data_IF_614992049560
#
_entry.id   IF_614992049560
#
_cell.length_a   1.000
_cell.length_b   1.000
_cell.length_c   1.000
_cell.angle_alpha   90.00
_cell.angle_beta   90.00
_cell.angle_gamma   90.00
#
_symmetry.space_group_name_H-M   'P 1'
#
loop_
_entity.id
_entity.type
_entity.pdbx_description
1 polymer ?
#
# COMPACT_ATOMS: atom_id res chain seq x y z
N UNK A 1 43.81 -2.74 5.35
CA UNK A 1 43.73 -2.86 4.24
C UNK A 1 42.40 -2.15 3.69
N UNK A 2 42.00 -0.79 3.26
CA UNK A 2 40.82 -0.13 2.80
C UNK A 2 40.97 -1.09 1.22
N UNK A 3 39.90 -2.00 0.88
CA UNK A 3 39.13 -2.13 -0.49
C UNK A 3 38.09 -1.04 -0.99
N UNK A 4 38.86 -0.36 -1.94
CA UNK A 4 38.12 0.43 -3.06
C UNK A 4 36.87 0.05 -3.62
N UNK A 5 36.10 1.09 -3.10
CA UNK A 5 35.05 1.01 -3.19
C UNK A 5 34.80 1.54 -4.84
N UNK A 6 34.34 0.51 -5.49
CA UNK A 6 33.93 0.77 -7.22
C UNK A 6 33.35 1.66 -7.32
N UNK A 7 33.79 2.81 -8.06
CA UNK A 7 32.97 3.89 -8.78
C UNK A 7 31.68 3.30 -9.84
N UNK A 8 30.40 3.50 -9.22
CA UNK A 8 29.51 3.29 -10.02
C UNK A 8 29.73 4.87 -11.34
N UNK A 9 29.96 4.49 -12.43
CA UNK A 9 29.75 5.61 -13.65
C UNK A 9 27.60 5.64 -13.67
N UNK A 10 27.44 6.43 -13.21
CA UNK A 10 26.23 7.21 -13.90
C UNK A 10 26.00 7.34 -15.13
N UNK A 11 26.02 6.18 -16.10
CA UNK A 11 25.91 6.29 -17.37
C UNK A 11 24.76 7.69 -18.08
N UNK A 12 25.28 8.22 -18.42
CA UNK A 12 24.59 9.97 -18.36
C UNK A 12 23.10 9.85 -19.08
N UNK A 13 22.17 10.01 -18.31
CA UNK A 13 21.26 10.55 -18.24
C UNK A 13 20.82 11.81 -19.02
N UNK A 14 21.44 11.53 -20.65
CA UNK A 14 21.22 13.07 -21.17
C UNK A 14 19.96 13.51 -21.09
N UNK A 15 19.65 14.88 -20.94
CA UNK A 15 18.36 15.54 -20.73
C UNK A 15 18.05 15.86 -21.84
N UNK A 16 16.54 15.66 -22.69
CA UNK A 16 16.33 15.41 -24.03
C UNK A 16 16.27 16.97 -24.18
N UNK A 17 17.12 16.88 -25.43
CA UNK A 17 17.31 18.07 -26.27
C UNK A 17 15.87 19.21 -26.07
N UNK A 18 16.42 20.78 -25.43
CA UNK A 18 15.05 21.42 -25.01
C UNK A 18 14.08 21.71 -26.23
N UNK A 19 12.88 21.14 -25.53
CA UNK A 19 11.84 21.32 -26.44
C UNK A 19 11.46 22.35 -25.66
N UNK A 20 11.38 23.34 -26.48
CA UNK A 20 10.40 24.84 -26.74
C UNK A 20 9.27 25.04 -26.51
N UNK A 21 8.32 25.26 -25.68
CA UNK A 21 6.67 24.75 -25.77
C UNK A 21 6.28 25.88 -26.61
N UNK A 22 5.78 25.21 -27.76
CA UNK A 22 4.88 25.81 -28.77
C UNK A 22 3.73 25.59 -28.57
N UNK A 23 3.42 26.47 -28.15
CA UNK A 23 1.91 26.33 -28.48
C UNK A 23 1.45 26.59 -29.43
N UNK A 24 1.95 25.92 -30.56
CA UNK A 24 0.74 26.23 -31.87
C UNK A 24 0.25 24.21 -32.14
N UNK A 25 -1.05 24.54 -32.06
CA UNK A 25 -2.11 23.81 -32.58
C UNK A 25 -2.09 22.53 -32.01
N UNK A 26 -3.52 22.62 -30.77
CA UNK A 26 -4.22 21.44 -30.40
C UNK A 26 -5.35 20.99 -31.56
N UNK A 27 -4.97 20.82 -32.74
CA UNK A 27 -5.67 19.65 -33.45
C UNK A 27 -5.14 18.81 -34.20
N UNK A 28 -5.45 17.34 -33.51
CA UNK A 28 -4.96 16.18 -34.66
C UNK A 28 -3.92 15.70 -33.93
N UNK A 29 -2.93 15.96 -33.51
CA UNK A 29 -1.53 14.99 -33.21
C UNK A 29 -1.90 13.67 -32.51
N UNK A 30 -1.71 12.58 -32.97
CA UNK A 30 -1.78 11.39 -32.44
C UNK A 30 -0.56 11.06 -31.24
N UNK A 31 -1.59 10.96 -29.98
CA UNK A 31 -0.68 10.64 -28.71
C UNK A 31 0.49 9.68 -28.85
N UNK A 32 1.56 10.23 -28.40
CA UNK A 32 3.07 9.54 -28.48
C UNK A 32 2.75 8.58 -27.67
N UNK A 33 3.20 7.14 -28.13
CA UNK A 33 2.74 5.51 -27.92
C UNK A 33 3.70 5.00 -27.52
N UNK A 34 3.92 4.50 -25.91
CA UNK A 34 5.36 3.56 -25.72
C UNK A 34 4.85 2.22 -25.13
N UNK A 35 5.37 1.18 -25.72
CA UNK A 35 5.15 0.15 -25.39
C UNK A 35 5.89 -0.86 -24.71
N UNK A 36 5.22 -1.77 -23.60
CA UNK A 36 5.92 -2.38 -22.60
C UNK A 36 5.31 -4.26 -22.38
N UNK A 37 5.74 -4.97 -21.83
CA UNK A 37 5.36 -6.47 -21.50
C UNK A 37 4.25 -6.28 -20.91
N UNK A 38 4.24 -5.41 -19.48
CA UNK A 38 3.89 -5.66 -18.08
C UNK A 38 3.36 -3.87 -17.84
N UNK A 39 2.21 -3.48 -17.98
CA UNK A 39 2.25 -2.17 -17.44
C UNK A 39 1.76 -1.91 -15.89
N UNK A 40 1.96 -2.07 -14.97
CA UNK A 40 1.63 -1.43 -13.65
C UNK A 40 1.31 -0.05 -13.36
N UNK A 41 -0.05 0.17 -13.06
CA UNK A 41 -0.27 1.55 -12.32
C UNK A 41 -0.63 1.64 -10.70
N UNK A 42 0.14 2.23 -10.05
CA UNK A 42 -0.09 2.62 -8.84
C UNK A 42 1.34 2.26 -8.31
N UNK A 43 2.07 2.90 -8.04
CA UNK A 43 3.51 2.69 -7.42
C UNK A 43 3.75 2.37 -5.68
N UNK A 44 2.24 1.95 -5.20
CA UNK A 44 2.11 1.94 -3.80
C UNK A 44 2.96 0.32 -3.27
N UNK A 45 2.38 0.25 -2.04
CA UNK A 45 3.20 -1.08 -1.68
C UNK A 45 2.92 -2.51 -2.50
N UNK A 46 1.66 -3.02 -3.35
CA UNK A 46 1.86 -3.80 -4.29
C UNK A 46 3.01 -3.45 -5.23
N UNK A 47 2.44 -2.29 -5.81
CA UNK A 47 2.99 -2.17 -6.95
C UNK A 47 4.26 -1.69 -7.45
N UNK A 48 4.81 -1.75 -6.31
CA UNK A 48 6.61 -1.93 -5.77
C UNK A 48 6.80 -3.04 -6.16
N UNK A 49 6.35 -4.03 -5.38
CA UNK A 49 6.97 -5.68 -5.32
C UNK A 49 6.73 -6.25 -6.83
N UNK A 50 5.41 -6.08 -7.63
CA UNK A 50 4.76 -6.34 -8.43
C UNK A 50 5.90 -5.80 -9.85
N UNK A 51 5.88 -4.62 -10.14
CA UNK A 51 7.31 -3.98 -10.82
C UNK A 51 8.58 -4.90 -10.81
N UNK A 52 9.17 -4.84 -9.92
CA UNK A 52 10.44 -5.28 -8.93
C UNK A 52 10.61 -6.98 -9.61
N UNK A 53 9.14 -7.62 -9.10
CA UNK A 53 8.93 -9.19 -9.96
C UNK A 53 8.73 -9.50 -11.36
N UNK A 54 8.40 -8.50 -12.03
CA UNK A 54 8.77 -8.22 -13.93
C UNK A 54 9.76 -8.26 -14.22
N UNK A 55 10.49 -7.49 -13.49
CA UNK A 55 11.79 -6.78 -14.12
C UNK A 55 12.64 -7.90 -13.99
N UNK A 56 12.15 -8.69 -12.63
CA UNK A 56 13.58 -9.92 -12.41
C UNK A 56 13.08 -11.14 -13.02
N UNK A 57 12.07 -11.60 -13.31
CA UNK A 57 11.53 -12.25 -14.37
C UNK A 57 11.92 -12.17 -16.04
N UNK A 58 12.68 -11.09 -16.09
CA UNK A 58 13.27 -10.50 -17.59
C UNK A 58 12.14 -10.15 -18.47
N UNK A 59 10.72 -9.45 -18.24
CA UNK A 59 10.22 -8.77 -18.67
C UNK A 59 10.45 -6.96 -18.81
N UNK A 60 9.90 -6.68 -19.71
CA UNK A 60 9.69 -5.16 -19.65
C UNK A 60 8.43 -4.33 -19.11
N UNK A 61 9.00 -3.55 -18.22
CA UNK A 61 7.74 -2.97 -17.33
C UNK A 61 7.88 -1.33 -16.92
N UNK A 62 6.54 -1.10 -17.03
CA UNK A 62 6.46 0.63 -16.85
C UNK A 62 5.73 0.28 -15.59
N UNK A 63 6.08 1.18 -14.81
CA UNK A 63 5.50 1.29 -13.13
C UNK A 63 4.96 3.18 -13.35
N UNK A 64 3.65 3.43 -13.02
CA UNK A 64 3.16 4.59 -13.08
C UNK A 64 2.69 5.19 -11.62
N UNK A 65 3.42 5.98 -11.36
CA UNK A 65 2.91 6.42 -9.97
C UNK A 65 2.33 8.35 -10.06
N UNK A 66 1.28 8.10 -9.07
CA UNK A 66 0.97 9.84 -9.37
C UNK A 66 1.71 10.69 -8.53
N UNK A 67 2.02 10.09 -7.53
CA UNK A 67 2.81 11.03 -6.33
C UNK A 67 4.20 11.13 -6.91
N UNK A 68 4.77 11.25 -5.86
CA UNK A 68 6.21 11.94 -6.21
C UNK A 68 7.10 10.69 -5.64
N UNK A 69 6.84 9.83 -5.47
CA UNK A 69 7.62 8.73 -4.44
C UNK A 69 6.43 7.48 -4.31
N UNK A 70 7.71 6.15 -4.56
CA UNK A 70 7.32 4.53 -4.53
C UNK A 70 6.95 4.59 -2.66
N UNK A 71 5.87 3.83 -2.65
CA UNK A 71 5.36 3.06 -1.76
C UNK A 71 4.47 3.51 -0.71
N UNK A 72 3.66 3.99 -1.36
CA UNK A 72 2.06 4.68 -0.82
C UNK A 72 1.70 4.54 0.52
N UNK A 73 1.36 4.15 0.65
CA UNK A 73 0.14 4.02 2.26
C UNK A 73 1.79 4.20 3.15
N UNK A 74 2.52 3.55 3.17
CA UNK A 74 4.15 3.69 4.01
C UNK A 74 4.88 4.56 3.67
N UNK A 75 4.93 4.95 3.07
CA UNK A 75 5.54 6.36 2.56
C UNK A 75 4.44 7.98 2.61
N UNK A 76 3.52 7.99 1.76
CA UNK A 76 2.50 9.34 1.55
C UNK A 76 1.71 9.27 3.10
N UNK A 77 1.38 8.08 3.60
CA UNK A 77 0.64 8.49 4.64
C UNK A 77 1.12 7.83 6.02
N UNK A 78 2.83 7.67 5.98
CA UNK A 78 3.48 7.02 6.84
C UNK A 78 2.84 6.10 8.11
N UNK A 79 1.95 5.08 7.01
CA UNK A 79 1.69 3.59 7.87
C UNK A 79 3.05 3.16 8.21
N UNK A 80 3.94 3.24 8.67
CA UNK A 80 5.05 2.28 8.59
C UNK A 80 5.58 1.11 9.21
N UNK A 81 4.76 0.13 9.73
CA UNK A 81 4.21 -0.75 10.01
C UNK A 81 3.65 -1.72 9.00
N UNK A 82 4.20 -2.85 7.98
CA UNK A 82 3.83 -3.65 6.88
C UNK A 82 2.55 -4.29 7.41
N UNK A 83 3.19 -4.59 8.31
CA UNK A 83 2.14 -5.77 9.39
C UNK A 83 2.79 -7.24 9.79
N UNK A 84 2.03 -8.22 9.39
CA UNK A 84 2.85 -10.00 9.89
C UNK A 84 3.51 -10.49 8.86
N UNK A 85 4.26 -11.15 8.85
CA UNK A 85 5.20 -11.85 8.07
C UNK A 85 5.48 -13.25 8.41
N UNK A 86 5.35 -13.55 9.85
CA UNK A 86 5.34 -14.37 10.69
C UNK A 86 4.15 -14.80 11.19
N UNK A 87 3.47 -16.44 11.24
CA UNK A 87 2.54 -16.88 11.68
C UNK A 87 3.05 -18.36 12.78
N UNK A 88 2.78 -18.34 13.67
CA UNK A 88 2.53 -19.23 14.24
C UNK A 88 4.40 -19.89 14.90
N UNK A 89 5.40 -18.63 14.84
CA UNK A 89 6.87 -19.27 14.68
C UNK A 89 7.21 -19.50 13.44
N UNK A 90 6.41 -19.36 12.72
CA UNK A 90 7.25 -19.43 11.11
C UNK A 90 6.77 -18.47 10.30
N UNK A 91 7.92 -18.26 9.23
CA UNK A 91 7.59 -16.93 8.43
C UNK A 91 6.78 -17.62 7.46
N UNK A 92 5.53 -16.52 6.75
CA UNK A 92 4.35 -17.12 5.73
C UNK A 92 4.59 -16.49 4.80
N UNK A 93 4.76 -15.27 4.76
CA UNK A 93 5.04 -14.17 4.16
C UNK A 93 6.99 -13.97 3.94
N UNK A 94 6.75 -14.33 2.61
CA UNK A 94 8.43 -13.87 2.33
C UNK A 94 8.82 -12.97 0.87
N UNK A 95 9.82 -13.39 0.15
CA UNK A 95 9.68 -12.66 -1.57
C UNK A 95 10.45 -11.17 -1.54
N UNK A 96 10.32 -10.70 -2.43
CA UNK A 96 10.38 -9.21 -2.12
C UNK A 96 10.15 -8.13 -1.55
N UNK A 97 8.94 -8.48 -1.17
CA UNK A 97 8.64 -7.34 -0.32
C UNK A 97 9.00 -7.88 0.94
N UNK A 98 9.40 -8.67 1.76
CA UNK A 98 10.31 -9.06 2.78
C UNK A 98 11.78 -8.73 2.79
N UNK A 99 12.17 -8.81 1.65
CA UNK A 99 13.74 -8.36 1.50
C UNK A 99 13.74 -6.65 1.16
N UNK A 100 12.96 -6.49 0.69
CA UNK A 100 12.96 -4.81 0.91
C UNK A 100 12.69 -4.13 2.13
N UNK A 101 12.07 -4.87 3.35
CA UNK A 101 11.28 -4.60 4.48
C UNK A 101 12.38 -4.99 5.35
N UNK A 102 13.61 -5.88 5.12
CA UNK A 102 14.14 -6.06 6.19
C UNK A 102 16.12 -5.19 5.99
N UNK A 103 15.79 -4.90 4.40
CA UNK A 103 16.82 -3.80 3.91
C UNK A 103 16.60 -2.51 4.66
N UNK A 104 15.28 -2.03 4.33
CA UNK A 104 14.95 -1.05 5.08
C UNK A 104 15.37 -1.01 6.84
N UNK A 105 14.66 -2.00 7.67
CA UNK A 105 15.44 -2.25 8.81
C UNK A 105 16.98 -2.31 9.18
N UNK A 106 17.45 -2.92 8.44
CA UNK A 106 19.23 -2.78 8.52
C UNK A 106 19.71 -1.38 8.15
N UNK A 107 19.03 -1.01 7.20
CA UNK A 107 20.14 0.19 7.22
C UNK A 107 19.34 1.14 8.14
N UNK A 108 18.56 1.44 8.31
CA UNK A 108 18.17 2.19 10.08
C UNK A 108 19.10 1.79 11.27
N UNK A 109 19.71 0.38 11.14
CA UNK A 109 20.27 0.11 12.37
C UNK A 109 19.05 -0.65 13.34
N UNK A 110 17.96 -0.93 12.46
CA UNK A 110 16.92 -1.56 13.16
C UNK A 110 17.11 -2.69 13.67
N UNK A 111 16.27 -3.21 14.46
CA UNK A 111 16.29 -4.65 14.91
C UNK A 111 14.57 -5.32 14.06
N UNK A 112 15.10 -6.61 13.80
CA UNK A 112 13.68 -7.54 13.75
C UNK A 112 12.96 -7.60 14.93
N UNK A 113 11.46 -8.11 15.31
CA UNK A 113 11.15 -8.88 16.45
C UNK A 113 11.84 -9.79 16.28
N UNK A 114 11.99 -10.75 17.90
CA UNK A 114 12.37 -12.32 17.89
C UNK A 114 10.81 -12.89 17.63
N UNK A 115 11.16 -13.35 16.58
CA UNK A 115 9.48 -14.14 15.99
C UNK A 115 9.47 -16.28 16.71
N UNK A 116 10.68 -16.17 18.07
CA UNK A 116 10.91 -17.14 18.20
C UNK A 116 9.93 -17.38 19.73
N UNK A 117 9.70 -16.05 19.85
CA UNK A 117 8.64 -15.85 21.09
C UNK A 117 7.42 -15.41 20.79
N UNK A 118 6.62 -16.66 21.09
CA UNK A 118 5.16 -16.62 20.55
C UNK A 118 4.39 -14.76 21.15
N UNK A 119 3.76 -14.53 20.08
CA UNK A 119 2.87 -13.22 20.15
C UNK A 119 1.68 -13.49 20.94
N UNK A 120 1.24 -14.39 20.64
CA UNK A 120 -0.01 -14.79 21.44
C UNK A 120 -1.12 -14.37 20.27
N UNK A 121 -2.05 -13.46 21.26
CA UNK A 121 -3.41 -12.39 20.77
C UNK A 121 -2.71 -10.80 20.69
N UNK A 122 -1.46 -10.68 21.30
CA UNK A 122 -0.56 -9.33 20.85
C UNK A 122 0.03 -9.38 19.93
N UNK A 123 -0.52 -9.60 18.37
CA UNK A 123 0.05 -9.60 17.33
C UNK A 123 1.26 -7.99 17.02
N UNK A 124 1.29 -7.24 17.61
CA UNK A 124 2.03 -6.10 17.54
C UNK A 124 3.51 -6.10 17.97
N UNK A 125 3.56 -7.31 18.79
CA UNK A 125 4.69 -7.66 18.64
C UNK A 125 5.73 -8.18 18.01
N UNK A 126 4.80 -8.94 17.16
CA UNK A 126 5.84 -9.49 15.60
C UNK A 126 5.27 -8.12 14.57
N UNK A 127 4.83 -7.06 14.91
CA UNK A 127 5.18 -6.28 13.31
C UNK A 127 6.32 -5.49 13.54
N UNK A 128 6.85 -5.47 12.11
CA UNK A 128 7.98 -5.34 11.54
C UNK A 128 7.71 -3.32 11.23
N UNK A 129 8.55 -2.69 12.16
CA UNK A 129 8.42 -1.36 11.81
C UNK A 129 9.53 -0.42 11.35
N UNK A 130 9.03 0.04 9.91
CA UNK A 130 10.24 0.11 8.88
C UNK A 130 10.37 2.00 8.89
N UNK A 131 11.83 2.15 9.03
CA UNK A 131 11.76 4.03 8.06
C UNK A 131 11.35 3.93 6.88
N UNK A 132 10.08 4.99 6.79
CA UNK A 132 9.52 5.22 5.59
C UNK A 132 10.28 5.52 4.24
N UNK A 133 10.73 6.73 4.39
CA UNK A 133 11.54 7.78 3.76
C UNK A 133 12.63 6.35 2.97
N UNK A 134 13.45 5.44 3.94
CA UNK A 134 14.67 4.62 3.61
C UNK A 134 13.66 3.63 2.73
N UNK A 135 12.53 3.32 2.82
CA UNK A 135 11.73 2.41 2.41
C UNK A 135 11.55 2.78 1.02
N UNK A 136 11.39 4.26 0.27
CA UNK A 136 10.63 4.95 -0.27
C UNK A 136 12.17 5.02 -1.25
N UNK A 137 12.92 5.32 -0.51
CA UNK A 137 14.67 5.08 -1.11
C UNK A 137 14.97 3.52 -2.38
N UNK A 138 14.78 2.92 -1.08
CA UNK A 138 15.26 1.06 -1.77
C UNK A 138 14.16 0.95 -2.25
N UNK A 139 12.71 1.11 -2.65
CA UNK A 139 11.79 1.00 -3.08
C UNK A 139 11.92 1.47 -4.64
N UNK A 140 12.69 2.34 -5.10
CA UNK A 140 13.48 3.47 -6.01
C UNK A 140 14.59 2.38 -7.00
N UNK A 141 15.48 2.56 -5.93
CA UNK A 141 16.39 1.76 -5.77
C UNK A 141 16.38 0.02 -6.60
N UNK A 142 15.74 -0.99 -5.80
CA UNK A 142 15.27 -1.85 -6.11
C UNK A 142 14.36 -1.86 -7.71
N UNK A 143 13.63 -0.97 -7.76
CA UNK A 143 12.99 -0.80 -9.14
C UNK A 143 13.81 -0.76 -10.33
N UNK A 144 14.78 0.11 -9.84
CA UNK A 144 15.57 0.39 -11.32
C UNK A 144 16.48 -0.39 -11.46
N UNK A 145 17.26 -1.21 -10.15
CA UNK A 145 17.70 -2.58 -10.60
C UNK A 145 17.67 -3.54 -11.32
N UNK A 146 16.24 -3.65 -11.42
CA UNK A 146 15.27 -4.94 -11.44
C UNK A 146 14.72 -4.56 -13.41
N UNK A 147 15.57 -3.04 -13.40
CA UNK A 147 15.09 -2.58 -15.41
C UNK A 147 13.68 -1.71 -15.40
N UNK A 148 13.03 -1.18 -14.03
CA UNK A 148 11.47 -1.03 -14.45
C UNK A 148 11.65 0.41 -14.95
N UNK A 149 11.30 1.04 -15.85
CA UNK A 149 10.56 2.50 -15.82
C UNK A 149 9.96 2.85 -15.19
N UNK A 150 9.99 3.99 -14.43
CA UNK A 150 9.44 4.69 -13.34
C UNK A 150 8.89 5.85 -13.97
N UNK A 151 7.66 6.01 -13.63
CA UNK A 151 7.00 7.22 -14.58
C UNK A 151 6.23 7.96 -13.42
N UNK A 152 6.47 9.11 -12.62
CA UNK A 152 5.69 10.04 -11.27
C UNK A 152 5.57 10.93 -12.30
N UNK A 153 3.83 11.35 -11.22
CA UNK A 153 3.66 12.68 -11.54
C UNK A 153 2.54 11.94 -12.78
N UNK A 154 2.14 10.63 -13.19
CA UNK A 154 1.03 10.46 -13.89
C UNK A 154 0.03 9.79 -13.44
N UNK A 155 -1.22 9.96 -14.33
CA UNK A 155 -2.51 9.61 -13.65
C UNK A 155 -3.64 8.66 -14.85
N UNK A 156 -3.66 7.60 -14.68
CA UNK A 156 -4.88 6.70 -15.59
C UNK A 156 -6.12 7.70 -15.79
N UNK A 157 -6.19 7.98 -17.57
CA UNK A 157 -7.72 8.61 -17.87
C UNK A 157 -8.33 8.06 -18.62
N UNK A 158 -7.76 6.90 -19.15
CA UNK A 158 -8.77 5.59 -19.71
C UNK A 158 -8.11 4.35 -19.99
N UNK A 159 -8.41 3.26 -19.65
CA UNK A 159 -7.88 2.13 -20.11
C UNK A 159 -8.80 1.35 -20.95
N UNK A 160 -8.48 0.44 -22.46
CA UNK A 160 -9.47 0.04 -23.22
C UNK A 160 -8.62 -0.98 -23.75
N UNK A 161 -9.31 -2.21 -23.61
CA UNK A 161 -8.60 -3.88 -24.23
C UNK A 161 -8.77 -3.60 -25.88
N UNK A 162 -7.74 -3.24 -26.48
CA UNK A 162 -8.50 -3.64 -28.34
C UNK A 162 -8.52 -5.11 -28.82
N UNK A 163 -8.91 -6.13 -27.93
CA UNK A 163 -8.53 -7.65 -28.41
C UNK A 163 -7.34 -8.22 -28.28
N UNK A 164 -6.47 -7.47 -27.96
CA UNK A 164 -4.96 -7.96 -28.12
C UNK A 164 -3.87 -7.71 -27.03
N UNK A 165 -3.79 -6.12 -27.08
CA UNK A 165 -3.04 -5.63 -25.62
C UNK A 165 -4.22 -4.60 -24.73
N UNK A 166 -3.47 -4.10 -24.07
CA UNK A 166 -4.24 -2.85 -23.39
C UNK A 166 -3.29 -1.43 -24.02
N UNK A 167 -4.42 -0.15 -23.91
CA UNK A 167 -4.10 0.92 -24.28
C UNK A 167 -4.62 1.57 -23.19
N UNK A 168 -3.90 2.13 -22.49
CA UNK A 168 -3.63 2.82 -21.28
C UNK A 168 -3.57 4.35 -21.43
N UNK A 169 -4.28 5.43 -21.59
CA UNK A 169 -3.87 6.73 -21.49
C UNK A 169 -3.23 7.60 -20.03
N UNK A 170 -2.12 8.23 -20.21
CA UNK A 170 -2.08 8.92 -18.71
C UNK A 170 -1.93 10.39 -19.16
N UNK A 171 -1.81 11.05 -18.18
CA UNK A 171 -1.89 12.48 -18.30
C UNK A 171 -0.33 12.85 -16.87
N UNK A 172 -0.07 13.90 -17.20
CA UNK A 172 0.83 14.10 -16.00
C UNK A 172 1.52 15.68 -16.41
N UNK A 173 2.25 16.20 -15.80
CA UNK A 173 2.80 17.33 -15.81
C UNK A 173 3.76 17.55 -17.33
N UNK A 174 2.90 18.12 -17.70
CA UNK A 174 3.32 18.52 -19.74
C UNK A 174 3.39 17.12 -20.66
N UNK A 175 2.85 15.96 -19.53
CA UNK A 175 2.76 14.82 -20.63
C UNK A 175 1.49 14.29 -20.61
N UNK A 176 0.93 13.62 -22.08
CA UNK A 176 -0.02 13.18 -22.79
C UNK A 176 0.44 11.54 -22.98
N UNK A 177 0.58 10.72 -22.83
CA UNK A 177 1.14 9.34 -23.35
C UNK A 177 -0.12 8.20 -23.80
N UNK A 178 -0.05 6.94 -24.60
CA UNK A 178 -0.52 6.12 -24.14
C UNK A 178 0.38 5.32 -24.28
N UNK A 179 0.57 4.26 -23.09
CA UNK A 179 0.92 3.29 -22.91
C UNK A 179 0.02 1.77 -23.40
N UNK A 180 1.02 0.87 -23.95
CA UNK A 180 0.19 -0.28 -24.92
C UNK A 180 1.08 -1.21 -24.04
N UNK A 181 0.41 -2.39 -23.12
CA UNK A 181 0.92 -3.60 -22.54
C UNK A 181 0.26 -4.42 -23.24
N UNK A 182 1.12 -5.81 -22.99
CA UNK A 182 0.52 -7.31 -23.06
C UNK A 182 -0.16 -7.50 -21.95
N UNK A 183 0.10 -6.97 -20.91
CA UNK A 183 -0.46 -7.82 -19.29
C UNK A 183 -0.70 -6.39 -19.05
N UNK A 184 -1.84 -6.58 -18.11
CA UNK A 184 -1.99 -5.19 -16.87
C UNK A 184 -1.69 -5.43 -15.92
N UNK A 185 -1.50 -4.36 -15.18
CA UNK A 185 -1.66 -4.87 -13.10
C UNK A 185 -2.37 -3.21 -12.53
N UNK A 186 -3.50 -3.42 -12.13
CA UNK A 186 -4.03 -2.74 -11.02
C UNK A 186 -3.18 -2.47 -9.85
N UNK A 187 -2.22 -1.47 -9.27
CA UNK A 187 -1.86 -1.41 -8.17
C UNK A 187 -2.50 -0.02 -7.67
N UNK A 188 -3.45 0.18 -7.81
CA UNK A 188 -3.84 2.09 -7.67
C UNK A 188 -4.85 1.44 -6.30
N UNK A 189 -4.72 0.79 -5.36
CA UNK A 189 -5.46 0.38 -4.08
C UNK A 189 -7.09 1.09 -4.20
N UNK A 190 -7.41 1.68 -5.05
CA UNK A 190 -8.70 2.28 -5.38
C UNK A 190 -9.45 1.61 -6.50
N UNK A 191 -8.76 0.45 -6.60
CA UNK A 191 -9.45 0.17 -8.30
C UNK A 191 -9.76 1.02 -9.62
N UNK A 192 -9.03 1.87 -9.44
CA UNK A 192 -8.96 3.12 -10.09
C UNK A 192 -9.23 2.80 -11.61
N UNK A 193 -7.95 1.82 -11.96
CA UNK A 193 -7.52 1.14 -13.39
C UNK A 193 -9.38 0.52 -13.89
N UNK A 194 -9.16 -0.59 -12.89
CA UNK A 194 -10.42 -1.51 -13.28
C UNK A 194 -11.42 -0.80 -13.74
N UNK A 195 -12.09 0.46 -12.53
CA UNK A 195 -12.77 1.60 -13.15
C UNK A 195 -13.40 1.94 -14.47
N UNK A 196 -11.93 2.19 -14.76
CA UNK A 196 -11.60 2.76 -16.40
C UNK A 196 -11.77 2.09 -17.27
N UNK A 197 -11.30 1.33 -16.78
CA UNK A 197 -11.57 -0.25 -17.78
C UNK A 197 -13.17 -0.82 -18.16
N UNK A 198 -13.45 -0.24 -17.02
CA UNK A 198 -14.84 -0.43 -17.32
C UNK A 198 -15.79 -1.86 -16.34
N UNK A 199 -14.75 -2.21 -16.09
CA UNK A 199 -15.02 -3.77 -14.96
C UNK A 199 -16.23 -3.12 -13.44
N UNK A 200 -16.55 -4.03 -13.11
CA UNK A 200 -17.61 -4.25 -11.55
C UNK A 200 -16.57 -4.03 -10.52
N UNK A 201 -17.19 -2.66 -9.41
CA UNK A 201 -16.23 -2.55 -8.61
C UNK A 201 -17.55 -2.88 -7.43
N UNK A 202 -16.81 -3.41 -6.13
CA UNK A 202 -17.74 -3.64 -4.91
C UNK A 202 -17.18 -2.86 -3.53
N UNK A 203 -18.08 -2.53 -2.98
CA UNK A 203 -18.31 -0.96 -1.97
C UNK A 203 -19.38 -1.50 -0.98
N UNK A 204 -19.13 -1.03 0.52
CA UNK A 204 -20.13 -0.45 1.16
C UNK A 204 -20.46 1.41 1.19
N UNK A 205 -21.62 1.04 1.89
CA UNK A 205 -22.03 2.44 1.76
C UNK A 205 -21.11 3.35 3.16
N UNK A 206 -20.86 2.47 4.10
CA UNK A 206 -19.70 3.03 5.06
C UNK A 206 -18.45 2.70 5.18
N UNK A 207 -17.38 3.89 5.62
CA UNK A 207 -16.12 3.24 5.38
C UNK A 207 -15.16 3.36 6.33
N UNK A 208 -14.65 2.60 6.92
CA UNK A 208 -13.50 2.13 7.96
C UNK A 208 -12.82 4.14 8.12
N UNK A 209 -12.73 4.46 9.25
CA UNK A 209 -12.08 5.97 9.65
C UNK A 209 -10.33 5.51 9.21
N UNK A 210 -9.96 6.70 8.69
CA UNK A 210 -8.39 7.03 7.93
C UNK A 210 -7.79 7.40 9.05
N UNK A 211 -6.74 7.43 8.69
CA UNK A 211 -5.42 7.95 10.03
C UNK A 211 -4.30 9.11 9.28
N UNK A 212 -4.40 10.35 10.38
CA UNK A 212 -3.79 11.15 9.48
C UNK A 212 -1.94 11.21 10.74
N UNK A 213 -0.94 10.25 10.01
CA UNK A 213 -0.10 10.21 10.92
C UNK A 213 0.86 11.71 10.91
N UNK A 214 1.27 12.37 11.85
CA UNK A 214 2.34 12.59 12.43
C UNK A 214 3.05 12.65 13.64
N UNK A 215 4.19 13.51 14.02
CA UNK A 215 4.98 13.23 14.81
C UNK A 215 5.18 14.40 15.38
N UNK A 216 4.86 14.58 16.81
CA UNK A 216 5.32 15.83 17.68
C UNK A 216 6.50 14.93 18.83
N UNK A 217 6.96 16.63 19.46
CA UNK A 217 8.37 16.52 20.77
C UNK A 217 8.02 17.57 21.43
N UNK A 218 8.80 17.67 22.39
CA UNK A 218 9.12 18.90 22.94
C UNK A 218 8.46 19.10 24.30
N UNK A 219 8.44 17.55 24.83
CA UNK A 219 7.15 17.51 26.19
C UNK A 219 8.63 16.34 27.46
N UNK A 220 8.50 16.27 28.69
CA UNK A 220 8.06 15.42 29.11
C UNK A 220 7.30 14.61 29.93
N UNK A 221 6.91 13.30 29.25
CA UNK A 221 6.21 12.76 29.87
C UNK A 221 5.72 12.45 31.94
N UNK A 222 7.14 12.48 31.97
CA UNK A 222 7.07 12.20 33.78
C UNK A 222 6.58 13.56 34.72
N UNK A 223 6.52 14.87 33.95
CA UNK A 223 5.90 16.03 34.21
C UNK A 223 4.36 16.61 34.15
N UNK A 224 3.96 15.38 33.36
CA UNK A 224 2.29 15.46 32.91
C UNK A 224 1.52 15.02 33.65
N UNK A 225 0.82 15.54 34.41
CA UNK A 225 -0.26 15.27 34.79
C UNK A 225 -1.61 14.46 34.07
N UNK A 226 -1.15 13.00 33.76
CA UNK A 226 -1.89 12.76 32.83
C UNK A 226 -3.48 11.90 33.31
N UNK A 227 -3.81 12.39 34.38
CA UNK A 227 -5.15 12.04 34.37
C UNK A 227 -5.79 13.46 34.21
N UNK A 228 -5.11 14.86 34.84
CA UNK A 228 -5.55 16.12 34.27
C UNK A 228 -5.79 16.22 32.85
N UNK A 229 -4.60 16.04 32.32
CA UNK A 229 -4.96 16.26 30.91
C UNK A 229 -6.27 15.03 30.27
N UNK A 230 -6.43 14.36 31.29
CA UNK A 230 -7.66 13.23 29.78
C UNK A 230 -9.20 13.87 30.43
N UNK A 231 -8.81 14.62 31.53
CA UNK A 231 -9.97 14.69 32.14
C UNK A 231 -10.43 16.25 31.47
N UNK A 232 -9.59 17.05 31.13
CA UNK A 232 -9.59 17.90 30.23
C UNK A 232 -10.20 17.97 28.78
N UNK A 233 -9.09 16.78 28.28
CA UNK A 233 -9.66 16.60 27.29
C UNK A 233 -11.49 16.16 26.73
N UNK A 234 -12.06 14.89 28.03
CA UNK A 234 -13.11 15.15 27.47
C UNK A 234 -14.06 16.31 28.16
N UNK A 235 -13.87 16.73 28.60
CA UNK A 235 -13.93 18.74 29.01
C UNK A 235 -14.38 19.39 27.79
N UNK A 236 -13.30 19.22 26.83
CA UNK A 236 -12.65 20.01 25.56
C UNK A 236 -13.91 19.41 24.26
N UNK A 237 -14.15 17.99 24.76
CA UNK A 237 -14.77 17.26 23.76
C UNK A 237 -16.41 17.48 24.03
N UNK A 238 -16.63 17.70 25.17
CA UNK A 238 -18.01 17.93 25.47
C UNK A 238 -18.67 19.56 25.08
N UNK A 239 -17.79 20.16 24.93
CA UNK A 239 -17.63 21.67 24.42
C UNK A 239 -17.91 21.42 22.84
N UNK A 240 -17.59 20.57 22.33
CA UNK A 240 -17.29 20.51 20.85
C UNK A 240 -15.69 21.04 20.07
N UNK A 241 -15.30 21.46 21.26
CA UNK A 241 -13.74 22.35 20.67
C UNK A 241 -12.55 20.55 20.06
N UNK A 242 -13.23 19.39 20.81
CA UNK A 242 -12.18 18.75 20.30
C UNK A 242 -13.43 17.58 19.91
N UNK A 243 -12.70 16.46 19.06
CA UNK A 243 -13.38 15.31 18.64
C UNK A 243 -12.68 14.33 19.38
N UNK A 244 -13.69 13.09 20.08
CA UNK A 244 -13.05 12.05 20.49
C UNK A 244 -12.35 11.40 19.36
N UNK A 245 -12.74 11.28 18.00
CA UNK A 245 -11.64 10.47 17.13
C UNK A 245 -10.51 11.24 17.13
N UNK A 246 -10.47 12.92 17.62
CA UNK A 246 -9.14 12.76 17.33
C UNK A 246 -7.69 12.23 18.47
N UNK A 247 -8.13 12.10 19.71
CA UNK A 247 -7.29 11.10 20.05
C UNK A 247 -7.84 9.52 20.34
N UNK A 248 -9.22 8.84 20.04
CA UNK A 248 -9.71 7.91 20.24
C UNK A 248 -9.90 7.60 21.40
N UNK A 249 -10.57 8.98 22.36
CA UNK A 249 -10.93 8.75 23.61
C UNK A 249 -9.63 8.54 24.16
N UNK A 250 -8.58 8.57 24.48
CA UNK A 250 -7.64 8.71 24.95
C UNK A 250 -6.33 9.34 24.62
N UNK A 251 -6.16 11.10 25.02
CA UNK A 251 -4.84 12.00 25.00
C UNK A 251 -3.84 11.27 25.15
N UNK A 252 -3.23 10.75 26.47
CA UNK A 252 -2.03 10.07 26.35
C UNK A 252 -1.51 9.01 25.65
N UNK A 253 -2.68 8.11 24.54
CA UNK A 253 -1.78 8.07 23.68
C UNK A 253 -1.23 8.39 22.67
N UNK A 254 -1.88 9.60 22.16
CA UNK A 254 -1.16 10.77 21.28
C UNK A 254 0.53 11.10 21.72
N UNK A 255 0.52 11.54 22.87
CA UNK A 255 1.41 11.73 24.00
C UNK A 255 2.74 10.67 23.69
N UNK A 256 2.16 9.10 24.23
CA UNK A 256 3.04 7.86 24.50
C UNK A 256 3.23 7.36 23.12
N UNK A 257 2.67 7.93 21.56
CA UNK A 257 2.83 7.41 20.35
C UNK A 257 3.55 8.30 19.98
N UNK A 258 3.90 9.65 20.69
CA UNK A 258 4.24 10.71 20.02
C UNK A 258 3.64 11.22 18.36
N UNK A 259 1.82 10.47 18.51
CA UNK A 259 1.10 11.17 17.19
C UNK A 259 0.84 9.81 16.35
N UNK A 260 2.53 8.76 16.57
CA UNK A 260 2.10 8.18 15.58
C UNK A 260 0.55 7.11 15.68
N UNK A 261 0.01 6.68 14.66
CA UNK A 261 -1.21 6.05 14.49
C UNK A 261 -2.49 6.01 15.63
N UNK A 262 -2.43 7.38 15.89
CA UNK A 262 -3.30 7.78 17.48
C UNK A 262 -4.43 8.43 17.37
N UNK A 263 -5.20 8.48 16.23
CA UNK A 263 -6.41 9.19 15.62
C UNK A 263 -7.11 8.71 14.55
N UNK A 264 -8.23 9.01 14.47
CA UNK A 264 -8.82 8.44 13.58
C UNK A 264 -10.24 9.76 12.83
N UNK A 265 -10.36 9.72 10.97
CA UNK A 265 -10.80 10.18 10.76
C UNK A 265 -11.68 9.66 10.37
N UNK A 266 -12.99 10.06 10.51
CA UNK A 266 -14.32 9.26 10.03
C UNK A 266 -14.44 9.71 9.06
N UNK A 267 -15.38 9.12 8.04
CA UNK A 267 -15.66 8.48 6.80
C UNK A 267 -14.53 9.08 5.48
N UNK A 268 -13.54 8.37 5.80
CA UNK A 268 -12.09 8.35 5.19
C UNK A 268 -12.28 7.94 3.74
N UNK A 269 -11.61 8.83 2.93
CA UNK A 269 -12.22 8.48 1.19
C UNK A 269 -11.09 8.87 0.25
N UNK A 270 -10.85 8.21 -0.38
CA UNK A 270 -9.59 8.29 -1.71
C UNK A 270 -10.27 7.93 -2.97
N UNK A 271 -11.75 7.77 -3.07
CA UNK A 271 -12.15 7.08 -4.51
C UNK A 271 -12.49 7.76 -5.25
N UNK A 272 -12.31 9.62 -4.79
CA UNK A 272 -12.34 10.51 -6.12
C UNK A 272 -11.51 11.78 -5.18
N UNK A 273 -11.11 12.46 -6.19
CA UNK A 273 -10.14 13.78 -5.92
C UNK A 273 -10.76 14.45 -4.81
N UNK A 274 -11.92 14.70 -4.74
CA UNK A 274 -12.90 15.60 -3.42
C UNK A 274 -12.97 14.88 -2.40
N UNK A 275 -13.75 13.86 -2.12
CA UNK A 275 -13.65 13.34 -1.00
C UNK A 275 -11.77 13.28 -0.41
N UNK A 276 -10.69 12.77 -1.19
CA UNK A 276 -9.67 12.66 -0.59
C UNK A 276 -9.24 14.14 -0.30
N UNK A 277 -9.61 15.18 -1.09
CA UNK A 277 -9.07 16.11 -0.36
C UNK A 277 -9.89 16.57 0.99
N UNK A 278 -10.91 16.52 0.74
CA UNK A 278 -11.82 16.07 2.38
C UNK A 278 -11.17 15.72 3.51
N UNK A 279 -11.33 14.60 2.99
CA UNK A 279 -10.08 13.46 4.35
C UNK A 279 -8.62 13.73 4.42
N UNK A 280 -8.21 15.16 3.89
CA UNK A 280 -7.00 15.44 3.80
C UNK A 280 -7.10 16.68 4.27
N UNK A 281 -8.35 17.08 4.49
CA UNK A 281 -8.53 18.79 5.48
C UNK A 281 -8.52 18.25 6.66
N UNK A 282 -9.80 17.06 6.87
CA UNK A 282 -9.72 16.82 8.21
C UNK A 282 -9.08 16.02 9.06
N UNK A 283 -8.55 15.43 8.21
CA UNK A 283 -6.99 14.81 9.06
C UNK A 283 -5.86 15.61 9.30
N UNK A 284 -5.91 16.96 8.93
CA UNK A 284 -4.56 18.08 9.50
C UNK A 284 -5.54 18.81 10.62
N UNK A 285 -6.95 19.03 10.18
CA UNK A 285 -7.38 19.49 11.42
C UNK A 285 -7.34 19.08 12.30
N UNK A 286 -7.62 17.86 12.35
CA UNK A 286 -7.24 17.31 13.80
C UNK A 286 -6.17 17.07 14.30
N UNK A 287 -5.34 17.03 13.63
CA UNK A 287 -3.72 18.00 14.52
C UNK A 287 -3.70 18.73 15.04
N UNK A 288 -4.28 20.00 13.99
CA UNK A 288 -4.09 21.26 14.86
C UNK A 288 -4.76 21.04 15.99
N UNK A 289 -6.17 20.90 16.23
CA UNK A 289 -6.70 20.20 17.36
C UNK A 289 -6.40 20.07 18.16
N UNK A 290 -5.48 19.05 18.20
CA UNK A 290 -4.72 18.28 19.37
C UNK A 290 -3.43 19.34 19.46
N UNK A 291 -2.86 20.20 18.89
CA UNK A 291 -1.65 20.67 18.93
C UNK A 291 -2.20 21.85 19.62
N UNK A 292 -3.13 22.62 19.56
CA UNK A 292 -3.36 23.81 19.70
C UNK A 292 -4.24 23.45 21.36
N UNK A 293 -4.92 22.18 21.65
CA UNK A 293 -5.03 22.09 23.24
C UNK A 293 -3.90 21.16 23.46
N UNK A 294 -2.65 20.58 23.29
CA UNK A 294 -1.50 20.30 24.08
C UNK A 294 -0.96 21.26 24.53
N UNK A 295 -0.32 22.57 23.53
CA UNK A 295 0.13 23.99 24.11
C UNK A 295 -0.95 24.44 25.29
N UNK A 296 -1.55 24.18 25.63
CA UNK A 296 -2.25 25.21 26.73
C UNK A 296 -2.57 23.92 28.01
N UNK A 297 -1.62 23.28 27.74
CA UNK A 297 -1.81 22.44 29.25
C UNK A 297 -0.64 22.35 29.99
N UNK A 298 -0.97 22.06 31.16
CA UNK A 298 0.77 22.25 32.21
C UNK A 298 1.62 21.48 31.69
N UNK A 299 2.85 20.99 31.15
CA UNK A 299 4.08 19.98 31.05
C UNK A 299 3.81 19.70 29.62
N UNK A 300 3.09 20.45 28.78
CA UNK A 300 2.87 20.24 27.55
C UNK A 300 3.23 21.47 26.79
N UNK A 301 3.33 22.32 27.10
CA UNK A 301 3.46 24.05 26.24
C UNK A 301 4.89 24.19 25.21
N UNK A 302 5.83 23.16 25.48
CA UNK A 302 6.73 22.76 24.83
C UNK A 302 6.79 22.41 23.34
N UNK A 303 5.08 21.43 23.38
CA UNK A 303 5.03 20.56 22.14
C UNK A 303 4.84 21.19 20.81
N UNK A 304 5.65 20.45 19.90
CA UNK A 304 6.24 20.94 18.91
C UNK A 304 5.91 20.28 17.15
N UNK A 305 4.82 20.03 16.77
CA UNK A 305 4.93 19.08 15.65
C UNK A 305 6.13 19.37 14.53
N UNK A 306 6.71 17.90 14.63
CA UNK A 306 8.14 17.76 13.97
C UNK A 306 7.75 16.97 12.71
N UNK A 307 6.80 16.20 12.33
CA UNK A 307 6.59 16.09 11.05
C UNK A 307 4.84 15.40 11.04
N UNK A 308 4.53 16.02 9.29
CA UNK A 308 3.37 15.89 9.32
C UNK A 308 3.04 15.17 7.63
N UNK A 309 2.50 13.81 7.30
CA UNK A 309 2.36 12.96 6.61
C UNK A 309 1.76 13.61 5.90
N UNK A 310 1.70 13.58 4.50
CA UNK A 310 0.92 14.84 2.70
C UNK A 310 -0.14 13.66 3.04
N UNK A 311 -0.55 12.95 3.23
CA UNK A 311 -1.97 12.04 3.21
C UNK A 311 -2.26 11.67 4.07
N UNK A 312 -3.89 11.50 4.61
CA UNK A 312 -4.51 10.63 5.01
C UNK A 312 -4.79 9.39 5.31
N UNK A 313 -4.01 8.31 5.38
CA UNK A 313 -4.10 7.02 5.14
C UNK A 313 -5.64 6.22 5.15
N UNK A 314 -6.14 6.01 4.05
CA UNK A 314 -7.24 5.36 4.03
C UNK A 314 -7.22 3.87 3.87
N UNK A 315 -8.28 3.54 4.97
CA UNK A 315 -8.13 1.84 5.09
C UNK A 315 -9.42 1.08 4.21
N UNK A 316 -10.28 1.94 3.53
CA UNK A 316 -10.78 1.17 2.03
C UNK A 316 -11.92 1.82 1.40
N UNK A 317 -11.90 1.62 0.09
CA UNK A 317 -12.69 2.27 -0.58
C UNK A 317 -13.51 1.30 -1.70
N UNK A 318 -12.48 0.59 -3.11
CA UNK A 318 -13.43 0.06 -4.07
C UNK A 318 -12.52 -1.21 -3.47
N UNK A 319 -13.55 -2.33 -3.77
CA UNK A 319 -12.92 -3.95 -4.43
C UNK A 319 -13.14 -4.42 -5.73
N UNK A 320 -12.22 -5.28 -6.00
CA UNK A 320 -12.85 -5.73 -7.84
C UNK A 320 -14.00 -6.79 -7.56
N UNK A 321 -14.71 -6.81 -8.28
CA UNK A 321 -15.62 -7.69 -8.51
C UNK A 321 -14.86 -8.95 -9.17
N UNK A 322 -14.14 -9.69 -8.60
CA UNK A 322 -13.19 -11.33 -9.23
C UNK A 322 -13.83 -12.16 -9.28
N UNK A 323 -12.74 -12.57 -10.02
CA UNK A 323 -13.19 -14.01 -10.35
C UNK A 323 -13.45 -15.14 -9.30
N UNK A 324 -13.05 -14.56 -8.21
CA UNK A 324 -13.74 -15.06 -6.61
C UNK A 324 -13.52 -14.31 -5.97
N UNK A 325 -14.36 -14.22 -5.19
CA UNK A 325 -14.74 -13.35 -3.87
C UNK A 325 -14.27 -14.00 -2.70
N UNK A 326 -13.16 -13.40 -1.59
CA UNK A 326 -12.40 -14.00 -0.75
C UNK A 326 -13.66 -13.55 0.65
N UNK A 327 -13.95 -14.82 0.92
CA UNK A 327 -15.25 -14.98 2.33
C UNK A 327 -14.59 -14.16 3.34
N UNK A 328 -15.52 -13.63 4.70
CA UNK A 328 -14.73 -13.83 5.97
C UNK A 328 -14.77 -14.95 6.44
N UNK A 329 -15.61 -16.16 6.21
CA UNK A 329 -15.48 -18.14 6.69
C UNK A 329 -14.64 -18.33 6.11
N UNK A 330 -13.99 -18.06 4.54
CA UNK A 330 -12.63 -18.57 3.44
C UNK A 330 -11.43 -17.84 4.13
N UNK A 331 -11.06 -16.79 4.99
CA UNK A 331 -10.25 -16.39 5.98
C UNK A 331 -9.83 -16.69 7.27
N UNK A 332 -10.97 -16.56 8.41
CA UNK A 332 -11.15 -17.42 9.22
C UNK A 332 -10.88 -18.64 9.59
N UNK A 333 -10.88 -19.63 8.57
CA UNK A 333 -10.78 -20.99 8.81
C UNK A 333 -9.79 -21.49 8.32
N UNK A 334 -8.71 -20.52 7.43
CA UNK A 334 -7.77 -20.76 6.85
C UNK A 334 -7.77 -21.46 5.48
N UNK A 335 -8.70 -21.43 4.91
CA UNK A 335 -8.67 -22.19 3.20
C UNK A 335 -7.85 -22.03 2.90
N UNK A 336 -7.26 -23.72 2.29
CA UNK A 336 -6.29 -23.70 1.20
C UNK A 336 -7.49 -23.45 -0.25
N UNK A 337 -6.88 -22.90 -0.89
CA UNK A 337 -7.53 -22.93 -1.83
C UNK A 337 -6.90 -23.36 -3.34
N UNK A 338 -7.20 -24.25 -4.09
CA UNK A 338 -6.27 -24.91 -5.33
C UNK A 338 -5.29 -24.25 -6.19
N UNK A 339 -6.16 -22.63 -6.32
CA UNK A 339 -5.17 -21.84 -6.69
C UNK A 339 -4.40 -20.83 -5.83
N UNK A 340 -4.45 -21.32 -4.75
CA UNK A 340 -3.78 -20.36 -3.55
C UNK A 340 -1.89 -20.27 -4.22
N UNK A 341 -1.87 -18.66 -4.29
CA UNK A 341 -0.81 -18.32 -5.05
C UNK A 341 0.19 -17.51 -3.64
N UNK A 342 -0.21 -17.16 -2.26
CA UNK A 342 0.31 -16.39 -1.52
C UNK A 342 -0.31 -16.89 -0.30
N UNK A 343 -0.03 -16.31 0.94
CA UNK A 343 0.03 -16.59 2.55
C UNK A 343 -0.47 -15.42 2.79
N UNK A 344 -1.35 -14.40 3.48
CA UNK A 344 -2.04 -13.95 4.20
C UNK A 344 -2.13 -13.87 5.68
N UNK A 345 -1.60 -13.55 6.83
CA UNK A 345 -2.00 -13.23 7.97
C UNK A 345 -1.70 -12.32 8.75
N UNK A 346 -2.93 -11.73 9.59
CA UNK A 346 -3.28 -10.61 10.04
C UNK A 346 -4.64 -11.19 10.81
N UNK A 347 -4.69 -10.92 12.09
CA UNK A 347 -6.21 -10.32 12.64
C UNK A 347 -7.45 -9.46 11.84
N UNK A 348 -8.41 -9.76 11.93
CA UNK A 348 -9.74 -9.05 11.33
C UNK A 348 -9.66 -8.12 12.10
N UNK A 349 -9.55 -6.57 11.26
CA UNK A 349 -9.18 -5.36 11.71
C UNK A 349 -10.43 -4.62 11.25
N UNK A 350 -11.69 -4.65 11.78
CA UNK A 350 -12.26 -3.63 11.45
C UNK A 350 -12.23 -2.39 12.41
N UNK A 351 -11.65 -1.03 12.51
CA UNK A 351 -11.86 -0.28 12.63
C UNK A 351 -13.37 0.81 12.54
N UNK A 352 -13.37 1.42 13.77
CA UNK A 352 -14.91 2.12 13.74
C UNK A 352 -14.95 3.62 14.83
N UNK A 353 -15.64 4.32 14.68
CA UNK A 353 -15.43 5.52 15.50
C UNK A 353 -15.38 5.51 17.17
N UNK A 354 -15.33 4.31 17.49
CA UNK A 354 -15.24 3.75 18.66
C UNK A 354 -13.54 2.81 19.00
N UNK A 355 -13.06 2.85 17.93
CA UNK A 355 -12.14 2.27 17.92
C UNK A 355 -11.59 0.93 16.96
N UNK A 356 -10.99 0.09 17.90
CA UNK A 356 -10.85 -1.33 17.20
C UNK A 356 -11.00 -2.91 18.26
N UNK A 357 -11.21 -3.44 17.64
CA UNK A 357 -11.58 -4.96 18.00
C UNK A 357 -11.14 -6.24 17.30
N UNK A 358 -9.80 -6.27 17.04
CA UNK A 358 -9.28 -7.40 16.28
C UNK A 358 -9.65 -8.65 16.72
N UNK A 359 -10.04 -9.29 15.83
CA UNK A 359 -10.94 -10.71 15.92
C UNK A 359 -9.24 -11.18 15.34
N UNK A 360 -9.09 -12.26 16.39
CA UNK A 360 -7.56 -13.01 16.18
C UNK A 360 -7.76 -14.51 15.24
N UNK A 361 -7.19 -15.16 14.16
CA UNK A 361 -6.97 -16.37 14.07
C UNK A 361 -7.13 -17.32 14.76
N UNK A 362 -7.30 -18.51 15.06
CA UNK A 362 -7.30 -19.75 15.54
C UNK A 362 -5.49 -20.23 15.27
N UNK A 363 -4.95 -20.29 16.58
CA UNK A 363 -3.84 -21.15 16.79
C UNK A 363 -3.80 -22.23 15.01
N UNK A 364 -2.49 -22.03 14.97
CA UNK A 364 -2.24 -22.83 13.52
C UNK A 364 -2.78 -22.37 12.01
N UNK A 365 -3.64 -21.18 12.10
CA UNK A 365 -4.74 -21.12 11.11
C UNK A 365 -3.60 -19.73 10.49
N UNK A 366 -3.63 -20.32 9.05
CA UNK A 366 -3.33 -19.04 7.90
C UNK A 366 -3.85 -18.70 7.06
N UNK A 367 -4.61 -17.94 6.26
CA UNK A 367 -5.22 -18.07 5.36
C UNK A 367 -4.35 -18.12 3.86
N UNK A 368 -5.16 -18.29 2.93
CA UNK A 368 -4.46 -18.03 1.49
C UNK A 368 -5.26 -17.49 0.81
N UNK A 369 -4.86 -16.88 -0.45
CA UNK A 369 -5.51 -15.96 -1.38
C UNK A 369 -5.53 -16.56 -2.72
N UNK A 370 -6.42 -17.24 -3.05
CA UNK A 370 -6.62 -17.32 -4.60
C UNK A 370 -6.19 -16.56 -5.81
N UNK A 371 -5.48 -17.24 -6.59
CA UNK A 371 -5.39 -16.07 -7.96
C UNK A 371 -6.23 -15.85 -8.36
N UNK A 372 -7.72 -16.48 -8.57
CA UNK A 372 -8.86 -15.84 -9.15
C UNK A 372 -9.33 -14.59 -8.33
N UNK A 373 -9.24 -14.45 -7.11
CA UNK A 373 -9.26 -12.90 -5.85
C UNK A 373 -8.81 -12.02 -6.69
N UNK A 374 -7.87 -12.04 -7.79
CA UNK A 374 -6.75 -11.14 -7.79
C UNK A 374 -7.33 -10.67 -9.46
N UNK A 375 -8.48 -11.21 -10.25
CA UNK A 375 -8.91 -11.22 -11.43
C UNK A 375 -10.05 -10.73 -11.89
N UNK A 376 -10.77 -9.20 -12.31
CA UNK A 376 -11.25 -9.17 -12.41
C UNK A 376 -12.23 -9.83 -13.20
N UNK A 377 -13.35 -10.02 -13.21
CA UNK A 377 -14.23 -10.82 -13.42
C UNK A 377 -14.50 -10.91 -15.31
N UNK A 378 -14.23 -11.83 -16.11
CA UNK A 378 -14.53 -11.90 -17.09
C UNK A 378 -13.33 -10.97 -18.05
N UNK A 379 -12.33 -10.52 -17.48
CA UNK A 379 -11.29 -9.97 -17.76
C UNK A 379 -10.17 -10.60 -18.48
N UNK A 380 -9.52 -9.92 -19.95
CA UNK A 380 -7.96 -10.80 -19.94
C UNK A 380 -6.95 -9.83 -19.86
N UNK A 381 -5.87 -10.42 -19.89
CA UNK A 381 -4.79 -10.34 -19.34
C UNK A 381 -4.57 -9.07 -18.61
N UNK A 382 -5.57 -8.78 -17.16
CA UNK A 382 -5.42 -7.89 -16.42
C UNK A 382 -5.48 -8.97 -14.78
N UNK A 383 -4.65 -8.06 -13.91
CA UNK A 383 -4.68 -8.51 -13.01
C UNK A 383 -4.88 -7.36 -11.55
N UNK A 384 -5.12 -7.22 -10.65
CA UNK A 384 -5.34 -6.11 -9.41
C UNK A 384 -4.44 -7.18 -8.03
N UNK A 385 -3.86 -6.19 -7.71
CA UNK A 385 -3.06 -6.22 -6.54
C UNK A 385 -3.25 -5.30 -5.30
N UNK A 386 -3.05 -5.99 -4.14
CA UNK A 386 -3.23 -4.78 -3.07
C UNK A 386 -4.78 -4.66 -2.33
N UNK A 387 -5.12 -3.59 -1.39
CA UNK A 387 -6.21 -3.30 -0.63
C UNK A 387 -7.32 -3.79 -1.48
N UNK A 388 -7.76 -3.22 -3.06
CA UNK A 388 -8.66 -3.47 -3.89
C UNK A 388 -8.95 -5.28 -4.32
N UNK A 389 -8.20 -6.01 -3.81
CA UNK A 389 -8.74 -7.47 -3.31
C UNK A 389 -10.24 -8.03 -3.75
N UNK A 390 -10.61 -9.22 -4.26
CA UNK A 390 -12.03 -9.12 -4.49
C UNK A 390 -11.97 -9.94 -3.36
N UNK A 391 -12.54 -9.66 -2.32
CA UNK A 391 -12.98 -9.91 -0.88
C UNK A 391 -14.44 -9.12 -0.42
N UNK A 392 -15.29 -9.93 0.71
CA UNK A 392 -16.04 -9.62 1.55
C UNK A 392 -14.90 -8.51 2.57
N UNK A 393 -15.86 -7.27 2.74
CA UNK A 393 -15.48 -6.13 3.57
C UNK A 393 -14.69 -6.29 4.95
N UNK A 394 -15.11 -7.76 6.05
CA UNK A 394 -14.49 -8.23 7.08
C UNK A 394 -13.36 -9.22 6.27
N UNK A 395 -13.07 -9.86 5.17
CA UNK A 395 -11.90 -10.65 4.78
C UNK A 395 -10.86 -9.33 4.83
N UNK A 396 -11.39 -8.56 3.32
CA UNK A 396 -10.56 -7.46 2.89
C UNK A 396 -9.83 -6.22 4.26
N UNK A 397 -10.52 -6.14 5.69
CA UNK A 397 -9.97 -6.00 7.00
C UNK A 397 -8.56 -6.39 7.52
N UNK A 398 -8.18 -7.60 6.87
CA UNK A 398 -6.94 -8.61 7.11
C UNK A 398 -6.48 -8.61 6.10
N UNK A 399 -6.52 -8.74 4.66
CA UNK A 399 -6.06 -8.82 3.63
C UNK A 399 -5.48 -7.21 2.75
N UNK A 400 -5.73 -6.56 2.75
CA UNK A 400 -5.15 -4.85 2.78
C UNK A 400 -4.16 -4.60 3.72
N UNK A 401 -3.79 -5.36 4.52
CA UNK A 401 -2.33 -5.39 5.71
C UNK A 401 -1.18 -5.43 4.46
N UNK A 402 -0.35 -4.76 4.73
CA UNK A 402 0.73 -3.96 3.58
C UNK A 402 1.62 -5.37 3.50
N UNK A 403 1.65 -6.78 4.45
CA UNK A 403 2.76 -8.00 4.10
C UNK A 403 2.03 -8.68 3.07
N UNK A 404 0.19 -8.65 3.13
CA UNK A 404 -0.42 -9.02 2.44
C UNK A 404 -0.60 -9.02 0.62
N UNK A 405 -0.54 -7.50 1.09
CA UNK A 405 -0.65 -6.81 -0.52
C UNK A 405 0.89 -6.76 -1.24
N UNK A 406 2.16 -7.01 -0.34
CA UNK A 406 3.27 -7.16 -0.85
C UNK A 406 3.27 -8.57 -2.02
N UNK A 407 3.01 -9.62 -1.13
CA UNK A 407 2.67 -11.02 -1.53
C UNK A 407 1.91 -11.01 -2.51
N UNK A 408 0.54 -10.46 -2.73
CA UNK A 408 -0.59 -10.12 -4.02
C UNK A 408 0.41 -9.66 -5.04
N UNK A 409 0.99 -8.07 -5.12
CA UNK A 409 1.71 -8.17 -6.03
C UNK A 409 2.65 -8.68 -6.85
N UNK A 410 3.78 -9.53 -6.26
CA UNK A 410 4.28 -10.41 -6.33
C UNK A 410 3.85 -11.77 -7.22
N UNK A 411 2.39 -11.77 -6.68
CA UNK A 411 1.75 -13.20 -7.08
C UNK A 411 1.35 -12.62 -8.63
N UNK A 412 0.50 -11.56 -9.01
CA UNK A 412 -0.07 -10.86 -10.06
C UNK A 412 0.98 -11.05 -10.65
N UNK A 413 2.07 -10.23 -10.41
CA UNK A 413 3.00 -9.59 -11.54
C UNK A 413 3.92 -11.47 -11.90
N UNK A 414 3.82 -12.47 -11.41
CA UNK A 414 4.57 -13.92 -11.38
C UNK A 414 3.45 -14.51 -12.90
N UNK A 415 2.31 -14.16 -12.75
CA UNK A 415 1.32 -14.31 -13.09
C UNK A 415 1.48 -13.98 -14.67
N UNK A 416 1.41 -12.37 -14.81
CA UNK A 416 1.25 -11.83 -15.83
C UNK A 416 2.32 -11.73 -16.49
N UNK A 417 3.50 -12.06 -15.77
CA UNK A 417 4.80 -12.48 -16.47
C UNK A 417 5.11 -13.68 -17.31
N UNK A 418 3.99 -15.05 -16.78
CA UNK A 418 4.20 -16.44 -17.13
C UNK A 418 3.03 -16.29 -17.88
N UNK A 419 1.45 -15.36 -18.20
CA UNK A 419 1.07 -15.40 -19.01
C UNK A 419 1.56 -15.14 -20.39
N UNK A 420 2.17 -13.22 -20.61
CA UNK A 420 3.00 -12.74 -21.76
C UNK A 420 4.17 -13.90 -22.41
N UNK A 421 4.53 -14.64 -21.41
CA UNK A 421 5.71 -15.19 -22.46
C UNK A 421 4.80 -17.04 -22.57
N UNK A 422 3.92 -17.56 -22.07
CA UNK A 422 2.91 -18.55 -22.85
C UNK A 422 1.80 -17.66 -23.63
N UNK A 423 1.48 -16.89 -23.87
CA UNK A 423 0.63 -15.73 -25.03
C UNK A 423 -1.30 -16.40 -24.26
N UNK A 424 -0.78 -16.94 -23.06
CA UNK A 424 -2.27 -16.84 -22.33
C UNK A 424 -2.75 -16.00 -21.35
N UNK A 425 -3.86 -16.20 -20.28
CA UNK A 425 -4.21 -15.56 -19.62
C UNK A 425 -3.76 -15.47 -18.22
N UNK A 426 -3.48 -14.58 -17.47
CA UNK A 426 -3.44 -14.58 -15.78
C UNK A 426 -4.19 -15.79 -15.57
N UNK A 427 -5.29 -16.36 -15.84
CA UNK A 427 -6.15 -17.53 -15.34
C UNK A 427 -5.94 -18.47 -15.76
N UNK A 428 -5.77 -18.62 -16.98
CA UNK A 428 -4.87 -19.95 -17.39
C UNK A 428 -3.95 -20.19 -16.90
N UNK A 429 -2.43 -19.40 -16.59
CA UNK A 429 -1.48 -19.64 -16.35
C UNK A 429 -0.93 -20.80 -15.46
N UNK A 430 -0.70 -21.94 -15.53
CA UNK A 430 -0.18 -22.98 -14.98
C UNK A 430 0.27 -22.90 -13.55
N UNK A 431 -0.39 -23.57 -12.47
CA UNK A 431 0.61 -23.53 -10.90
C UNK A 431 1.35 -23.63 -11.02
N UNK A 432 2.10 -25.32 -12.16
CA UNK A 432 3.02 -25.75 -12.07
C UNK A 432 4.44 -24.66 -12.59
N UNK A 433 3.94 -23.77 -13.14
CA UNK A 433 4.91 -22.51 -13.54
C UNK A 433 5.01 -21.63 -12.76
N UNK A 434 3.60 -21.12 -12.28
CA UNK A 434 3.80 -20.09 -11.57
C UNK A 434 4.70 -20.29 -10.13
N UNK A 435 3.87 -21.28 -9.08
CA UNK A 435 4.81 -21.43 -7.84
C UNK A 435 5.89 -21.76 -7.96
N UNK A 436 7.05 -22.46 -8.86
CA UNK A 436 8.67 -22.35 -9.07
C UNK A 436 8.81 -21.04 -9.27
N UNK A 437 8.44 -19.71 -9.68
CA UNK A 437 9.00 -18.60 -10.15
C UNK A 437 8.74 -17.87 -8.71
N UNK A 438 7.48 -18.06 -8.33
CA UNK A 438 7.66 -17.18 -6.73
C UNK A 438 8.26 -17.64 -5.97
N UNK A 439 8.87 -19.22 -6.08
CA UNK A 439 9.71 -19.68 -5.06
C UNK A 439 11.20 -19.11 -5.35
N UNK A 440 11.24 -18.99 -6.54
CA UNK A 440 12.74 -18.15 -7.70
C UNK A 440 12.66 -17.01 -6.82
N UNK A 441 11.96 -16.19 -6.91
CA UNK A 441 11.96 -14.82 -6.45
C UNK A 441 11.75 -14.93 -4.71
N UNK A 442 12.40 -16.06 -3.77
CA UNK A 442 11.36 -15.74 -2.71
C UNK A 442 10.75 -15.88 -1.88
N UNK A 443 9.72 -16.18 -2.88
CA UNK A 443 7.87 -16.31 -2.13
C UNK A 443 7.79 -17.49 -1.50
N UNK A 444 7.03 -17.15 -0.11
CA UNK A 444 6.49 -18.53 0.61
C UNK A 444 5.02 -18.70 -0.32
N UNK A 445 4.94 -19.86 -0.93
CA UNK A 445 3.60 -19.99 -1.67
C UNK A 445 2.87 -21.19 -0.93
N UNK A 446 1.54 -21.38 -1.05
CA UNK A 446 1.04 -22.54 -0.40
C UNK A 446 0.87 -23.86 -1.47
N UNK A 447 1.45 -24.75 -0.09
CA UNK A 447 1.38 -26.36 -1.01
C UNK A 447 0.00 -27.00 -1.60
#
# INVERSE_FOLDING_TARGET
>A
MLKTLGGFSLGGIMPPSGRTFNESSRSGKQLESISTDILIIGGGTAGVIAAIQAGRAGCSSILVENGSQLGGTITTAGVAFPGLFHAWGKQVIGGIGWELVTDAVRMDNGKLPDFSIPAGKNHPKHQVRINPFLYALLAEEKCLEAGVQIRYYETPVKAEFNGKQWEVETIGKGTHVKLVSNQLIDCTGNATLTSLAGFKLLRENETQPGTQTFRIDGYDMNSIDLPGLQKSFDEEVKKGNLLYTDARGNIANILRSKGDNAQHVLKADSSTSELHTQTNIQGRASVLRILRFLIKFPGCEGTKLVQLQAETGVRETFRIDGEYQVSHDDYITGKVFEDAVAYSFYPIDMHDAKGIVPKHLNEGVVATIPRRALIPKGSKNFMVAGRCISSDRMANSALRVQASCMAMGQAAAAAAVIANKLKTTPLEVPLSKLKPLLKEHGAIVPE
#
